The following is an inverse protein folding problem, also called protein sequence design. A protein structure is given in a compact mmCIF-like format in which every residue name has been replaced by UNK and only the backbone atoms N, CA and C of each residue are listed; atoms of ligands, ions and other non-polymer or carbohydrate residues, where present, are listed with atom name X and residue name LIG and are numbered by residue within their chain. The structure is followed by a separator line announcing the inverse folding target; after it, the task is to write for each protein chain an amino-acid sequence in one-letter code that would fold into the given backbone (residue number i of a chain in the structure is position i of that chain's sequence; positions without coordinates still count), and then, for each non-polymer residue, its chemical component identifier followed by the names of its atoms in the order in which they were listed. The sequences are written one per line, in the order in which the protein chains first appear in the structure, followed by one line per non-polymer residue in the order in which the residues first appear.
data_IF_435490291379
#
_entry.id   IF_435490291379
#
_cell.length_a   1.000
_cell.length_b   1.000
_cell.length_c   1.000
_cell.angle_alpha   90.00
_cell.angle_beta   90.00
_cell.angle_gamma   90.00
#
_symmetry.space_group_name_H-M   'P 1'
#
loop_
_entity.id
_entity.type
_entity.pdbx_description
1 polymer ?
#
# COMPACT_ATOMS: atom_id res chain seq x y z
N UNK A 1 3.02 14.70 11.87
CA UNK A 1 3.65 13.41 11.36
C UNK A 1 3.08 13.54 9.50
N UNK A 2 3.59 13.27 8.36
CA UNK A 2 3.55 13.42 7.20
C UNK A 2 3.38 12.02 6.46
N UNK A 3 3.00 11.12 7.52
CA UNK A 3 3.88 9.50 7.01
C UNK A 3 2.71 8.33 6.18
N UNK A 4 1.35 8.62 6.57
CA UNK A 4 0.83 7.66 5.58
C UNK A 4 0.45 7.85 4.41
N UNK A 5 0.28 8.94 3.57
CA UNK A 5 0.44 9.12 2.30
C UNK A 5 1.64 8.55 1.72
N UNK A 6 2.47 7.94 2.18
CA UNK A 6 3.61 7.86 1.33
C UNK A 6 3.87 6.37 1.65
N UNK A 7 3.25 5.36 2.35
CA UNK A 7 3.49 3.80 2.10
C UNK A 7 3.02 3.40 0.94
N UNK A 8 3.34 3.60 -0.18
CA UNK A 8 3.45 3.54 -1.65
C UNK A 8 3.20 1.60 -1.54
N UNK A 9 2.74 1.04 -2.62
CA UNK A 9 2.49 -0.29 -2.77
C UNK A 9 4.49 -1.07 -2.48
N UNK A 10 5.25 -0.77 -3.17
CA UNK A 10 6.58 -0.89 -3.10
C UNK A 10 7.58 -0.36 -2.10
N UNK A 11 7.34 0.37 -0.87
CA UNK A 11 7.27 0.70 0.01
C UNK A 11 6.96 -0.24 1.44
N UNK A 12 5.75 -0.51 1.02
CA UNK A 12 5.39 -1.59 2.34
C UNK A 12 6.04 -3.22 1.45
N UNK A 13 6.03 -3.23 0.39
CA UNK A 13 7.04 -4.34 0.33
C UNK A 13 8.39 -4.55 0.80
N UNK A 14 9.36 -3.58 0.30
CA UNK A 14 10.36 -3.46 1.16
C UNK A 14 10.59 -3.36 2.40
N UNK A 15 9.37 -3.08 3.04
CA UNK A 15 9.63 -3.51 4.39
C UNK A 15 9.42 -4.32 5.10
N UNK A 16 7.95 -4.78 4.22
CA UNK A 16 7.76 -6.56 4.72
C UNK A 16 8.54 -7.21 4.33
N UNK A 17 9.90 -7.33 3.50
CA UNK A 17 11.11 -8.07 3.42
C UNK A 17 12.02 -7.83 4.11
N UNK A 18 11.97 -6.60 4.99
CA UNK A 18 13.34 -6.22 5.64
C UNK A 18 12.36 -6.52 7.01
N UNK A 19 11.39 -6.47 7.55
CA UNK A 19 11.09 -7.02 8.56
C UNK A 19 10.51 -8.40 8.51
N UNK A 20 10.71 -8.96 7.39
CA UNK A 20 10.17 -10.46 7.39
C UNK A 20 10.93 -11.31 8.53
N UNK A 21 11.74 -11.11 9.20
CA UNK A 21 13.01 -11.71 10.34
C UNK A 21 12.84 -11.13 11.33
N UNK A 22 11.49 -10.06 11.68
CA UNK A 22 12.34 -9.12 12.93
C UNK A 22 10.88 -9.66 14.09
N UNK A 23 11.06 -10.48 14.91
CA UNK A 23 10.41 -11.09 16.04
C UNK A 23 9.75 -9.84 16.38
N UNK A 24 9.62 -9.23 16.39
CA UNK A 24 8.07 -8.19 17.15
C UNK A 24 7.33 -7.82 16.35
N UNK A 25 7.80 -7.86 14.67
CA UNK A 25 6.55 -7.60 14.08
C UNK A 25 6.01 -9.09 13.47
N UNK A 26 6.64 -10.29 13.86
CA UNK A 26 6.10 -11.68 13.56
C UNK A 26 5.11 -11.93 14.90
N UNK A 27 5.37 -11.02 16.10
CA UNK A 27 4.78 -11.76 17.35
C UNK A 27 3.59 -10.76 16.96
N UNK A 28 2.93 -9.95 16.01
CA UNK A 28 1.94 -8.91 15.96
C UNK A 28 0.98 -9.46 14.68
N UNK A 29 2.06 -9.47 13.74
CA UNK A 29 1.33 -9.59 12.30
C UNK A 29 0.30 -10.31 11.86
N UNK A 30 0.32 -11.49 12.41
CA UNK A 30 -0.63 -12.80 12.62
C UNK A 30 -2.26 -12.14 13.05
N UNK A 31 -2.05 -11.86 14.24
CA UNK A 31 -3.31 -11.15 15.13
C UNK A 31 -3.69 -10.02 14.66
N UNK A 32 -2.79 -9.14 14.04
CA UNK A 32 -3.28 -7.63 13.35
C UNK A 32 -4.10 -8.13 11.83
N UNK A 33 -3.82 -8.98 10.98
CA UNK A 33 -4.13 -9.71 10.10
C UNK A 33 -5.62 -10.27 10.38
N UNK A 34 -5.92 -11.25 11.54
CA UNK A 34 -6.68 -11.80 11.88
C UNK A 34 -8.23 -10.49 12.07
N UNK A 35 -7.23 -9.46 13.40
CA UNK A 35 -8.77 -8.52 13.48
C UNK A 35 -8.87 -7.66 12.16
N UNK A 36 -7.94 -7.29 11.24
CA UNK A 36 -8.27 -6.44 10.07
C UNK A 36 -9.42 -7.33 9.14
N UNK A 37 -9.14 -8.53 8.73
CA UNK A 37 -9.90 -9.60 8.35
C UNK A 37 -11.17 -9.24 8.38
N UNK A 38 -11.39 -9.83 9.99
CA UNK A 38 -12.82 -9.81 10.49
C UNK A 38 -13.30 -7.84 10.58
N UNK A 39 -12.33 -7.20 10.55
CA UNK A 39 -12.56 -5.65 10.90
C UNK A 39 -12.25 -5.16 9.03
N UNK A 40 -13.29 -5.34 8.21
CA UNK A 40 -13.24 -5.30 6.78
C UNK A 40 -12.94 -3.51 6.55
N UNK A 41 -13.11 -2.75 7.47
CA UNK A 41 -12.87 -1.21 8.04
C UNK A 41 -11.53 -0.96 8.06
N UNK A 42 -10.85 -1.60 9.02
CA UNK A 42 -9.42 -1.03 8.45
C UNK A 42 -8.62 -1.50 7.10
N UNK A 43 -8.03 -0.13 6.95
CA UNK A 43 -8.04 -0.01 5.63
C UNK A 43 -5.77 -0.01 5.70
N UNK A 44 -5.74 0.17 6.84
CA UNK A 44 -3.62 0.29 7.33
C UNK A 44 -3.41 -1.32 6.92
N UNK A 45 -2.41 -1.12 6.39
CA UNK A 45 -1.26 -2.57 6.19
C UNK A 45 -0.41 -3.09 7.26
N UNK A 46 -0.29 -4.07 7.97
CA UNK A 46 0.34 -4.63 8.92
C UNK A 46 1.48 -3.56 9.19
N UNK A 47 2.54 -3.29 8.03
CA UNK A 47 3.76 -2.69 8.49
C UNK A 47 3.41 -1.15 8.88
N UNK A 48 2.01 -0.36 8.17
CA UNK A 48 1.83 0.55 8.94
C UNK A 48 1.64 1.01 9.97
N UNK A 49 0.79 -0.43 10.79
CA UNK A 49 0.53 -0.08 11.55
C UNK A 49 1.97 -0.55 12.69
N UNK A 50 2.67 -1.82 12.47
CA UNK A 50 3.83 -1.80 13.28
C UNK A 50 4.44 -0.43 13.14
N UNK A 51 4.95 0.53 12.33
CA UNK A 51 5.30 1.25 12.51
C UNK A 51 4.67 2.39 13.06
N UNK A 52 3.60 2.66 13.55
CA UNK A 52 2.39 3.49 13.94
C UNK A 52 2.71 3.06 15.37
N UNK A 53 2.71 1.99 15.82
CA UNK A 53 2.75 1.32 17.11
C UNK A 53 4.29 1.66 17.92
N UNK A 54 5.55 1.58 17.08
CA UNK A 54 6.53 2.21 17.47
C UNK A 54 6.49 3.39 17.91
N UNK A 55 5.81 4.29 16.44
CA UNK A 55 5.36 5.79 16.74
C UNK A 55 5.61 6.17 18.42
N UNK A 56 4.37 5.62 18.46
CA UNK A 56 3.56 5.20 20.06
C UNK A 56 4.78 5.10 21.35
N UNK A 57 5.70 3.97 20.96
CA UNK A 57 6.38 3.54 22.15
C UNK A 57 7.34 4.75 21.99
N UNK A 58 8.18 4.49 21.41
CA UNK A 58 9.44 5.46 20.99
C UNK A 58 9.32 7.01 21.59
N UNK A 59 7.70 7.34 21.64
CA UNK A 59 7.37 8.33 21.62
C UNK A 59 7.43 8.55 23.80
N UNK A 60 7.14 7.49 24.26
CA UNK A 60 6.98 7.37 25.51
C UNK A 60 8.23 6.81 25.98
N UNK A 61 9.19 6.05 25.49
CA UNK A 61 10.71 5.51 25.56
C UNK A 61 11.49 6.64 26.02
N UNK A 62 11.51 7.99 25.30
CA UNK A 62 12.33 9.34 25.43
C UNK A 62 11.98 9.86 26.77
N UNK A 63 10.86 9.62 27.67
CA UNK A 63 10.47 10.33 28.49
C UNK A 63 10.45 9.41 29.82
N UNK A 64 10.55 10.16 30.86
CA UNK A 64 9.99 9.90 32.45
C UNK A 64 8.97 9.15 32.60
N UNK A 65 8.39 8.17 33.56
CA UNK A 65 7.18 7.48 34.38
C UNK A 65 6.16 8.50 33.94
N UNK A 66 6.57 9.10 34.76
CA UNK A 66 5.46 10.49 34.71
C UNK A 66 4.66 10.76 33.78
N UNK A 67 5.78 11.03 32.85
CA UNK A 67 5.33 12.06 31.31
C UNK A 67 4.70 11.03 30.15
N UNK A 68 5.68 9.78 30.63
CA UNK A 68 5.01 8.60 29.67
C UNK A 68 3.46 8.25 29.88
N UNK A 69 3.19 7.88 31.35
CA UNK A 69 1.81 8.21 32.05
C UNK A 69 0.91 8.68 31.44
N UNK A 70 1.39 10.25 31.67
CA UNK A 70 0.84 11.28 31.13
C UNK A 70 -0.22 11.36 29.73
N UNK A 71 1.16 11.06 28.94
CA UNK A 71 1.13 10.65 27.55
C UNK A 71 0.23 9.55 27.15
N UNK A 72 -0.10 8.39 27.43
CA UNK A 72 -0.89 7.69 27.65
C UNK A 72 -2.46 7.74 28.22
N UNK A 73 -2.04 8.12 28.88
CA UNK A 73 -3.65 8.93 29.16
C UNK A 73 -4.41 10.15 28.74
N UNK A 74 -3.67 10.79 27.99
CA UNK A 74 -4.34 12.17 27.54
C UNK A 74 -4.21 12.48 26.30
N UNK A 75 -3.08 11.90 25.82
CA UNK A 75 -2.20 12.66 24.33
C UNK A 75 -2.47 11.16 23.27
N UNK A 76 -1.57 10.25 23.48
CA UNK A 76 -1.96 9.12 22.59
C UNK A 76 -2.68 8.58 21.99
N UNK A 77 -3.96 8.98 22.30
CA UNK A 77 -5.28 8.46 21.32
C UNK A 77 -5.29 9.56 20.07
N UNK A 78 -5.60 10.99 20.70
CA UNK A 78 -5.39 12.01 20.07
C UNK A 78 -4.28 12.46 19.21
N UNK A 79 -3.37 12.41 19.21
CA UNK A 79 -2.62 12.67 18.49
C UNK A 79 -2.31 11.44 16.94
N UNK A 80 -2.60 10.69 17.24
CA UNK A 80 -3.06 9.41 16.27
C UNK A 80 -4.43 9.63 15.58
N UNK A 81 -5.32 9.72 16.21
CA UNK A 81 -6.37 10.16 15.77
C UNK A 81 -6.27 11.07 14.97
N UNK A 82 -5.55 12.29 14.89
CA UNK A 82 -5.35 12.94 13.88
C UNK A 82 -4.73 12.92 12.83
N UNK A 83 -3.30 11.97 13.09
CA UNK A 83 -2.91 11.24 11.72
C UNK A 83 -3.07 10.30 10.83
N UNK A 84 -4.28 9.63 11.82
CA UNK A 84 -5.06 9.11 10.69
C UNK A 84 -6.49 9.40 10.06
N UNK A 85 -6.90 10.34 10.34
CA UNK A 85 -7.99 11.21 10.04
C UNK A 85 -7.73 11.49 8.38
N UNK A 86 -6.52 11.94 8.22
CA UNK A 86 -6.09 12.17 6.63
C UNK A 86 -6.26 10.74 5.86
N UNK A 87 -6.26 9.91 6.17
CA UNK A 87 -5.96 8.43 5.56
C UNK A 87 -7.86 8.00 5.42
N UNK A 88 -8.61 8.08 6.84
CA UNK A 88 -9.80 7.50 6.81
C UNK A 88 -11.00 8.63 6.32
N UNK A 89 -10.45 10.02 6.01
CA UNK A 89 -11.51 11.29 5.75
C UNK A 89 -11.84 11.16 7.47
N UNK A 90 -13.08 12.62 7.35
CA UNK A 90 -13.27 12.79 8.94
C UNK A 90 -14.54 12.35 8.92
N UNK A 91 -15.01 11.90 8.09
CA UNK A 91 -16.39 11.13 8.85
C UNK A 91 -16.32 9.54 8.77
N UNK A 92 -15.15 9.01 8.85
CA UNK A 92 -14.44 7.20 8.82
C UNK A 92 -14.65 7.55 10.56
N UNK A 93 -15.04 8.14 11.35
CA UNK A 93 -14.59 7.79 13.50
C UNK A 93 -14.89 6.39 13.22
N UNK A 94 -15.94 5.61 13.05
CA UNK A 94 -15.73 4.47 13.36
C UNK A 94 -14.80 3.64 12.81
N UNK A 95 -14.38 3.92 11.53
CA UNK A 95 -13.02 2.41 11.13
C UNK A 95 -11.87 2.85 11.47
N UNK A 96 -11.85 4.89 11.55
CA UNK A 96 -10.16 5.40 12.50
C UNK A 96 -10.05 4.73 13.80
N UNK A 97 -11.13 4.77 14.81
CA UNK A 97 -11.33 4.25 15.73
C UNK A 97 -10.70 2.69 15.95
N UNK A 98 -11.17 2.32 15.19
CA UNK A 98 -10.85 0.77 14.93
C UNK A 98 -9.54 0.17 15.06
N UNK A 99 -9.22 1.00 14.01
CA UNK A 99 -7.32 1.05 13.86
C UNK A 99 -6.71 2.13 14.57
N UNK A 100 -7.11 2.64 15.40
CA UNK A 100 -6.19 3.34 16.40
C UNK A 100 -5.85 2.76 17.82
N UNK A 101 -7.42 1.85 18.09
CA UNK A 101 -7.40 0.82 18.80
C UNK A 101 -6.62 -0.59 18.88
N UNK A 102 -6.38 -1.20 17.53
CA UNK A 102 -5.49 -1.77 17.00
C UNK A 102 -4.27 -1.36 17.53
N UNK A 103 -3.60 -0.54 17.44
CA UNK A 103 -2.04 0.37 17.29
C UNK A 103 -1.96 0.21 18.89
N UNK A 104 -3.11 0.92 19.70
CA UNK A 104 -2.78 1.19 21.05
C UNK A 104 -3.34 -0.12 22.07
N UNK A 105 -3.67 -1.06 21.15
CA UNK A 105 -3.91 -2.57 21.60
C UNK A 105 -2.19 -3.51 21.86
N UNK A 106 -1.54 -2.97 20.61
CA UNK A 106 -0.32 -3.23 20.08
C UNK A 106 0.72 -3.39 21.26
N UNK A 107 0.57 -1.69 21.25
CA UNK A 107 1.47 -0.98 22.20
C UNK A 107 1.58 -1.65 23.74
N UNK A 108 0.00 -1.82 24.12
CA UNK A 108 -0.37 -2.15 25.52
C UNK A 108 -0.07 -3.56 25.83
N UNK A 109 0.14 -4.43 24.71
CA UNK A 109 0.36 -5.74 24.70
C UNK A 109 1.82 -6.32 24.28
N UNK A 110 2.67 -5.18 23.95
CA UNK A 110 4.22 -5.36 24.26
C UNK A 110 5.12 -4.77 25.34
N UNK A 111 4.23 -3.87 25.85
CA UNK A 111 5.00 -3.00 27.08
C UNK A 111 4.11 -4.27 28.32
N UNK A 112 3.08 -4.85 28.18
CA UNK A 112 2.73 -5.81 28.98
C UNK A 112 3.93 -7.09 29.49
N UNK A 113 4.08 -7.16 27.85
CA UNK A 113 4.82 -8.44 28.13
C UNK A 113 6.49 -8.08 27.76
N UNK A 114 7.32 -7.31 28.38
CA UNK A 114 8.27 -6.99 28.91
C UNK A 114 8.67 -7.62 30.09
N UNK A 115 7.20 -7.55 30.97
CA UNK A 115 7.44 -7.71 32.66
C UNK A 115 8.56 -6.57 33.38
N UNK A 116 7.94 -5.45 32.72
CA UNK A 116 8.84 -4.63 33.14
C UNK A 116 7.42 -3.80 33.69
N UNK A 117 7.34 -3.81 35.55
CA UNK A 117 6.27 -3.92 36.51
C UNK A 117 5.95 -2.31 36.83
N UNK A 118 7.13 -1.41 36.03
CA UNK A 118 7.12 0.13 36.17
C UNK A 118 6.30 0.44 34.78
N UNK A 119 5.78 0.01 34.04
CA UNK A 119 4.78 0.31 33.38
C UNK A 119 3.27 0.19 32.99
N UNK A 120 2.97 -1.33 33.77
CA UNK A 120 1.47 -1.13 34.11
C UNK A 120 0.49 -0.05 34.47
N UNK A 121 1.14 0.94 35.06
CA UNK A 121 0.42 2.48 34.84
C UNK A 121 0.20 2.52 33.29
N UNK A 122 1.28 2.50 32.40
CA UNK A 122 0.98 3.50 31.29
C UNK A 122 0.48 2.26 30.42
N UNK A 123 0.11 0.87 30.48
CA UNK A 123 -0.74 -0.26 30.16
C UNK A 123 -1.79 -0.48 30.16
N UNK A 124 -2.17 0.14 31.76
CA UNK A 124 -3.84 0.51 32.44
C UNK A 124 -3.70 1.99 31.26
N UNK A 125 -3.77 2.91 31.34
CA UNK A 125 -3.91 3.97 30.59
C UNK A 125 -4.26 3.45 28.92
N UNK A 126 -3.58 3.27 28.11
CA UNK A 126 -3.60 2.62 27.37
C UNK A 126 -4.96 1.73 26.61
N UNK A 127 -5.16 1.06 27.95
CA UNK A 127 -6.16 0.12 27.71
C UNK A 127 -7.38 0.77 27.73
N UNK A 128 -7.55 1.78 28.98
CA UNK A 128 -8.39 3.00 29.13
C UNK A 128 -9.03 3.33 28.31
N UNK A 129 -8.15 3.79 27.48
CA UNK A 129 -8.38 4.77 26.29
C UNK A 129 -8.98 3.79 25.14
N UNK A 130 -8.74 2.88 24.80
CA UNK A 130 -9.43 1.81 24.02
C UNK A 130 -11.01 1.53 24.43
N UNK A 131 -11.14 1.57 25.77
CA UNK A 131 -12.59 1.28 26.27
C UNK A 131 -13.30 2.54 26.31
N UNK A 132 -12.88 3.55 26.23
CA UNK A 132 -13.57 5.05 26.58
C UNK A 132 -13.92 5.32 24.84
N UNK A 133 -13.12 4.67 24.18
CA UNK A 133 -13.58 5.25 22.74
C UNK A 133 -14.18 3.99 21.80
N UNK A 134 -13.88 2.90 22.11
CA UNK A 134 -14.66 1.64 20.85
C UNK A 134 -15.72 1.08 22.14
N UNK A 135 -16.60 0.70 21.30
CA UNK A 135 -17.28 -0.68 21.58
C UNK A 135 -16.91 -1.67 22.59
N UNK A 136 -17.30 -1.72 23.74
CA UNK A 136 -17.38 -3.15 24.32
C UNK A 136 -16.61 -4.34 23.80
N UNK A 137 -17.71 -4.97 22.73
CA UNK A 137 -17.93 -6.10 21.83
C UNK A 137 -16.53 -5.62 21.02
N UNK A 138 -15.99 -4.51 20.52
CA UNK A 138 -14.49 -5.01 20.05
C UNK A 138 -13.81 -4.89 20.80
N UNK A 139 -13.75 -4.22 21.57
CA UNK A 139 -12.41 -4.25 23.02
C UNK A 139 -12.15 -5.50 23.50
N UNK A 140 -13.45 -6.44 23.66
CA UNK A 140 -12.88 -7.44 24.23
C UNK A 140 -12.85 -8.60 22.79
N UNK A 141 -12.94 -8.55 21.10
CA UNK A 141 -12.58 -9.56 20.35
C UNK A 141 -11.09 -8.82 20.36
N UNK A 142 -10.46 -7.81 20.48
CA UNK A 142 -9.14 -7.45 20.36
C UNK A 142 -8.71 -8.15 20.94
N UNK A 143 -8.63 -7.91 22.76
CA UNK A 143 -7.92 -8.88 23.72
C UNK A 143 -8.03 -10.55 23.46
N UNK A 144 -8.63 -10.35 23.09
CA UNK A 144 -9.23 -12.36 22.64
C UNK A 144 -8.28 -12.86 21.66
N UNK A 145 -8.17 -11.87 20.49
CA UNK A 145 -7.08 -12.07 19.79
C UNK A 145 -5.85 -11.89 19.33
N UNK A 146 -5.59 -10.91 20.36
CA UNK A 146 -4.00 -11.11 21.32
C UNK A 146 -3.86 -12.43 21.70
N UNK A 147 -4.22 -12.39 22.92
CA UNK A 147 -3.97 -13.29 23.80
C UNK A 147 -4.03 -14.70 23.04
N UNK A 148 -5.17 -15.30 21.96
CA UNK A 148 -4.73 -16.12 20.46
C UNK A 148 -3.40 -16.04 20.08
N UNK A 149 -3.08 -14.95 19.52
CA UNK A 149 -2.10 -14.68 18.91
C UNK A 149 -0.29 -14.86 19.40
N UNK A 150 -0.48 -14.49 21.10
CA UNK A 150 1.08 -14.69 21.97
C UNK A 150 1.04 -16.03 22.21
N UNK A 151 -0.33 -16.81 22.34
CA UNK A 151 -0.09 -18.37 22.59
C UNK A 151 1.10 -18.95 21.79
N UNK A 152 1.58 -18.51 20.65
CA UNK A 152 2.38 -19.23 19.95
C UNK A 152 3.84 -18.59 20.12
N UNK A 153 4.21 -17.28 20.76
CA UNK A 153 5.05 -17.14 21.04
C UNK A 153 6.12 -17.49 22.12
N UNK A 154 7.37 -17.67 22.08
CA UNK A 154 8.41 -18.00 23.35
C UNK A 154 8.19 -16.47 23.96
N UNK A 155 7.52 -16.50 25.04
CA UNK A 155 7.15 -15.52 26.06
C UNK A 155 8.41 -15.50 26.58
N UNK A 156 9.30 -16.00 27.22
CA UNK A 156 10.45 -15.75 28.04
C UNK A 156 11.10 -14.84 26.71
N UNK A 157 11.94 -15.17 25.93
CA UNK A 157 12.75 -15.01 24.59
C UNK A 157 12.09 -13.62 24.39
N UNK A 158 10.39 -13.75 23.98
CA UNK A 158 9.88 -12.82 23.65
C UNK A 158 9.84 -11.24 25.30
N UNK A 159 9.84 -11.46 26.01
CA UNK A 159 9.55 -10.91 27.13
C UNK A 159 11.12 -10.27 27.30
N UNK A 160 12.24 -10.79 26.78
CA UNK A 160 13.43 -10.03 27.10
C UNK A 160 13.93 -9.31 25.82
N UNK A 161 13.21 -9.87 24.85
CA UNK A 161 13.71 -8.54 23.75
C UNK A 161 12.86 -7.41 23.47
N UNK A 162 11.65 -7.46 23.93
CA UNK A 162 10.73 -6.60 24.19
C UNK A 162 11.74 -5.18 25.65
N UNK A 163 11.78 -6.04 26.77
CA UNK A 163 12.51 -5.22 27.63
C UNK A 163 13.99 -4.34 26.93
N UNK A 164 14.71 -5.49 26.47
CA UNK A 164 16.22 -4.66 25.74
C UNK A 164 15.89 -3.82 25.07
N UNK A 165 14.41 -3.87 24.02
CA UNK A 165 14.38 -2.88 23.12
C UNK A 165 14.11 -1.69 23.76
N UNK A 166 13.08 -1.84 25.26
CA UNK A 166 12.74 -0.61 26.21
C UNK A 166 13.54 -0.25 26.82
N UNK A 167 14.68 -0.61 27.18
CA UNK A 167 16.04 -0.25 27.74
C UNK A 167 16.94 0.51 26.63
N UNK A 168 17.15 -0.03 25.55
CA UNK A 168 17.94 0.25 24.34
C UNK A 168 17.52 1.78 24.26
N UNK A 169 18.94 2.42 23.28
CA UNK A 169 18.75 3.87 22.48
C UNK A 169 17.90 3.76 21.41
N UNK A 170 17.97 2.82 20.87
CA UNK A 170 17.08 2.47 19.20
C UNK A 170 15.94 3.13 19.33
N UNK A 171 15.49 3.80 18.39
CA UNK A 171 13.80 3.79 18.03
C UNK A 171 13.79 3.21 16.62
N UNK A 172 12.92 2.71 16.70
CA UNK A 172 12.29 1.56 15.55
C UNK A 172 11.49 2.76 14.51
N UNK A 173 10.52 3.53 15.02
CA UNK A 173 10.16 4.52 14.52
C UNK A 173 11.14 5.35 13.08
N UNK A 174 12.37 6.06 13.73
CA UNK A 174 13.46 6.66 13.53
C UNK A 174 14.10 5.50 12.19
N UNK A 175 14.21 3.95 12.57
CA UNK A 175 15.01 3.18 11.90
C UNK A 175 14.00 3.42 10.49
N UNK A 176 12.88 2.87 10.45
CA UNK A 176 11.75 3.20 9.72
C UNK A 176 11.48 4.23 8.52
N UNK A 177 11.59 5.41 9.27
CA UNK A 177 12.14 7.01 8.97
C UNK A 177 13.09 7.04 7.80
N UNK A 178 14.58 6.65 8.55
CA UNK A 178 15.21 6.40 8.31
C UNK A 178 15.26 5.83 6.70
N UNK A 179 14.90 4.49 6.53
CA UNK A 179 14.55 3.26 5.39
C UNK A 179 13.38 4.25 4.51
N UNK A 180 12.28 4.99 4.77
CA UNK A 180 11.53 5.44 3.94
C UNK A 180 12.25 6.58 3.27
N UNK A 181 13.27 7.36 4.19
CA UNK A 181 13.99 8.43 3.23
C UNK A 181 14.62 8.00 2.33
N UNK A 182 15.43 6.89 2.89
CA UNK A 182 16.66 6.33 1.82
C UNK A 182 15.71 5.57 0.28
N UNK A 183 14.65 5.46 0.57
CA UNK A 183 13.68 4.79 -0.30
C UNK A 183 13.52 5.71 -1.11
N UNK A 184 12.98 7.17 -1.08
CA UNK A 184 12.54 8.26 -1.23
C UNK A 184 13.90 9.38 -2.29
N UNK A 185 15.17 9.15 -1.21
CA UNK A 185 16.29 9.54 -1.87
C UNK A 185 17.12 8.65 -3.34
N UNK A 186 16.49 7.30 -3.25
CA UNK A 186 16.66 6.49 -4.71
C UNK A 186 15.96 6.72 -5.48
N UNK A 187 15.25 7.43 -5.53
CA UNK A 187 14.10 8.01 -6.19
C UNK A 187 14.65 9.47 -7.16
N UNK A 188 16.11 10.05 -6.30
CA UNK A 188 16.81 11.16 -6.80
C UNK A 188 17.70 11.10 -7.86
N UNK A 189 18.19 9.64 -8.13
CA UNK A 189 18.61 9.20 -9.41
C UNK A 189 17.91 8.84 -10.21
N UNK A 190 17.62 10.00 -11.53
CA UNK A 190 16.82 10.09 -12.85
C UNK A 190 16.80 9.38 -13.25
N UNK A 191 16.24 8.35 -13.63
CA UNK A 191 15.64 7.80 -14.90
C UNK A 191 15.20 8.39 -15.19
N UNK A 192 14.67 8.89 -17.15
CA UNK A 192 13.85 10.06 -17.21
C UNK A 192 12.44 9.42 -17.16
N UNK A 193 11.72 10.47 -15.96
CA UNK A 193 10.72 9.33 -15.82
C UNK A 193 9.64 9.89 -16.89
N UNK A 194 9.07 8.68 -17.18
CA UNK A 194 7.77 8.99 -18.42
C UNK A 194 6.16 8.71 -17.37
N UNK A 195 6.03 10.53 -17.34
CA UNK A 195 4.80 10.84 -16.15
C UNK A 195 3.40 9.97 -16.75
N UNK A 196 2.71 9.47 -15.96
CA UNK A 196 1.71 8.41 -15.77
C UNK A 196 0.51 9.05 -16.95
N UNK A 197 0.23 8.34 -17.85
CA UNK A 197 -0.69 8.52 -18.89
C UNK A 197 -1.76 8.86 -18.68
N UNK A 198 -2.34 9.83 -19.38
CA UNK A 198 -3.81 10.13 -18.69
C UNK A 198 -4.95 9.24 -19.39
N UNK A 199 -4.32 8.16 -20.47
CA UNK A 199 -5.51 7.28 -20.83
C UNK A 199 -4.56 5.80 -20.35
N UNK A 200 -6.21 5.56 -19.54
CA UNK A 200 -5.77 4.36 -19.06
C UNK A 200 -6.92 3.15 -19.24
N UNK A 201 -6.21 2.01 -19.61
CA UNK A 201 -6.64 0.59 -19.89
C UNK A 201 -7.85 0.06 -18.57
N UNK A 202 -8.87 -0.16 -18.98
CA UNK A 202 -9.97 -0.15 -18.06
C UNK A 202 -10.01 -1.57 -18.01
N UNK A 203 -10.03 -1.85 -16.40
CA UNK A 203 -10.48 -3.42 -16.00
C UNK A 203 -10.70 -4.59 -16.83
N UNK A 204 -10.24 -5.86 -17.17
CA UNK A 204 -10.46 -7.05 -18.00
C UNK A 204 -10.61 -6.34 -19.59
N UNK A 205 -10.08 -5.20 -20.01
CA UNK A 205 -9.83 -4.64 -21.46
C UNK A 205 -8.92 -4.79 -22.09
N UNK A 206 -7.82 -5.62 -21.44
CA UNK A 206 -6.49 -5.43 -21.86
C UNK A 206 -6.02 -6.46 -23.12
N UNK A 207 -6.72 -7.32 -22.95
CA UNK A 207 -6.89 -8.52 -23.99
C UNK A 207 -7.70 -7.72 -25.35
N UNK A 208 -8.31 -6.80 -24.93
CA UNK A 208 -8.89 -6.21 -26.43
C UNK A 208 -8.28 -5.21 -26.99
N UNK A 209 -7.64 -4.34 -26.10
CA UNK A 209 -6.76 -3.08 -26.96
C UNK A 209 -5.75 -3.84 -26.62
N UNK A 210 -4.64 -4.76 -26.93
CA UNK A 210 -3.59 -5.70 -27.50
C UNK A 210 -4.42 -6.30 -28.80
N UNK A 211 -5.64 -6.68 -29.02
CA UNK A 211 -5.71 -6.51 -30.01
C UNK A 211 -5.67 -6.05 -30.82
N UNK A 212 -6.22 -4.68 -30.50
CA UNK A 212 -6.14 -3.60 -31.49
C UNK A 212 -4.83 -3.25 -31.58
N UNK A 213 -3.60 -2.68 -31.00
CA UNK A 213 -2.53 -2.36 -31.24
C UNK A 213 -1.65 -3.15 -31.82
N UNK A 214 -2.06 -5.00 -31.97
CA UNK A 214 -1.07 -5.69 -33.00
C UNK A 214 -1.90 -5.78 -34.26
N UNK A 215 -3.75 -5.38 -34.61
CA UNK A 215 -3.92 -5.44 -35.49
C UNK A 215 -3.17 -3.88 -36.56
N UNK A 216 -3.01 -2.92 -35.94
CA UNK A 216 -2.40 -1.44 -36.40
C UNK A 216 -0.46 -2.02 -36.25
N UNK A 217 -0.15 -2.43 -35.64
CA UNK A 217 1.15 -3.17 -36.05
C UNK A 217 1.43 -3.90 -37.03
N UNK A 218 0.64 -4.48 -37.71
CA UNK A 218 0.29 -5.69 -39.03
C UNK A 218 0.21 -4.95 -39.90
N UNK A 219 -0.73 -3.92 -39.65
CA UNK A 219 -1.22 -3.05 -40.94
C UNK A 219 0.16 -1.99 -41.24
N UNK A 220 1.04 -1.82 -40.01
CA UNK A 220 2.34 -0.71 -40.56
C UNK A 220 2.58 0.22 -40.34
N UNK A 221 1.35 0.98 -39.03
CA UNK A 221 0.94 2.33 -38.69
C UNK A 221 2.24 2.39 -37.72
N UNK A 222 2.97 1.62 -37.18
CA UNK A 222 4.02 1.91 -36.07
C UNK A 222 5.41 1.70 -36.89
N UNK A 223 5.53 3.00 -36.60
CA UNK A 223 7.02 2.95 -37.42
C UNK A 223 8.28 3.70 -36.50
N UNK A 224 9.23 3.86 -36.58
CA UNK A 224 10.52 4.30 -35.85
C UNK A 224 10.18 6.03 -35.87
N UNK A 225 11.25 6.63 -35.20
CA UNK A 225 11.49 8.35 -35.50
C UNK A 225 12.00 8.48 -36.69
N UNK A 226 12.82 7.35 -37.62
CA UNK A 226 13.28 8.01 -38.85
C UNK A 226 12.13 7.19 -39.83
N UNK A 227 10.94 6.80 -39.22
CA UNK A 227 9.80 6.13 -40.73
C UNK A 227 10.09 4.52 -40.75
N UNK A 228 10.96 4.31 -40.75
CA UNK A 228 10.72 2.47 -41.07
C UNK A 228 10.07 1.96 -39.86
N UNK A 229 9.22 0.77 -40.40
CA UNK A 229 8.77 -0.54 -39.65
C UNK A 229 9.65 -0.94 -38.35
N UNK A 230 8.64 -0.33 -37.64
CA UNK A 230 8.90 -1.44 -36.19
C UNK A 230 9.53 -2.82 -36.21
N UNK A 231 10.65 -3.71 -36.17
CA UNK A 231 11.33 -5.11 -36.80
C UNK A 231 10.61 -6.00 -35.53
N UNK A 232 9.92 -5.80 -34.20
CA UNK A 232 9.80 -6.60 -33.06
C UNK A 232 8.15 -6.23 -32.54
N UNK A 233 8.04 -7.04 -32.59
CA UNK A 233 6.35 -6.81 -32.32
C UNK A 233 6.06 -6.81 -30.50
N UNK A 234 6.53 -7.82 -30.26
CA UNK A 234 6.33 -7.51 -28.55
C UNK A 234 7.13 -6.87 -28.07
N UNK A 235 8.20 -5.94 -28.72
CA UNK A 235 8.80 -5.01 -28.11
C UNK A 235 7.86 -3.71 -28.17
N UNK A 236 8.07 -3.50 -29.42
CA UNK A 236 6.96 -2.48 -30.13
C UNK A 236 5.60 -2.31 -29.01
N UNK A 237 4.91 -3.29 -28.88
CA UNK A 237 4.02 -3.30 -27.97
C UNK A 237 3.77 -2.64 -26.72
N UNK A 238 5.32 -3.80 -25.96
CA UNK A 238 4.93 -3.15 -24.57
C UNK A 238 5.91 -1.73 -24.61
N UNK A 239 6.41 -1.41 -25.26
CA UNK A 239 6.74 0.37 -25.19
C UNK A 239 5.34 1.26 -25.42
N UNK A 240 4.17 0.87 -26.70
CA UNK A 240 3.48 1.49 -26.46
C UNK A 240 2.85 1.92 -25.17
N UNK A 241 2.58 0.09 -24.32
CA UNK A 241 1.57 -0.34 -23.29
C UNK A 241 2.26 0.61 -22.24
N UNK A 242 3.87 0.75 -22.06
CA UNK A 242 4.81 1.34 -21.01
C UNK A 242 4.23 2.75 -21.20
N UNK A 243 4.33 3.30 -22.83
CA UNK A 243 4.44 5.16 -22.58
C UNK A 243 3.08 5.68 -23.04
N UNK A 244 2.51 4.69 -23.12
CA UNK A 244 0.96 4.91 -23.30
C UNK A 244 -0.08 5.16 -22.85
N UNK A 245 0.39 4.15 -21.91
CA UNK A 245 -0.96 3.71 -21.12
C UNK A 245 -0.35 3.50 -19.61
N UNK A 246 1.04 3.78 -19.42
CA UNK A 246 1.29 3.59 -18.13
C UNK A 246 1.92 1.78 -17.56
N UNK A 247 1.66 1.15 -18.25
CA UNK A 247 1.58 -0.32 -17.80
C UNK A 247 3.09 -0.10 -17.51
N UNK A 248 3.58 -0.82 -16.22
CA UNK A 248 5.09 -0.60 -15.64
C UNK A 248 5.80 -2.36 -15.82
N UNK A 249 5.11 -3.23 -16.16
CA UNK A 249 5.40 -4.19 -16.54
C UNK A 249 4.73 -4.94 -17.99
N UNK A 250 6.15 -5.24 -18.51
CA UNK A 250 6.10 -6.63 -19.83
C UNK A 250 4.61 -7.23 -19.61
N UNK A 251 3.84 -6.85 -20.64
CA UNK A 251 2.96 -8.10 -20.75
C UNK A 251 3.47 -9.41 -22.37
N UNK A 252 3.12 -10.62 -21.52
CA UNK A 252 3.00 -11.66 -22.54
C UNK A 252 2.60 -11.51 -23.78
N UNK A 253 2.67 -10.83 -24.38
CA UNK A 253 1.83 -10.42 -26.07
C UNK A 253 1.57 -11.65 -26.68
N UNK A 254 2.39 -12.37 -26.72
CA UNK A 254 2.31 -13.48 -27.54
C UNK A 254 1.10 -14.74 -26.91
N UNK A 255 1.18 -14.81 -24.93
CA UNK A 255 0.19 -15.55 -24.55
C UNK A 255 -0.78 -15.35 -24.46
N UNK A 256 -1.17 -13.46 -24.35
CA UNK A 256 -2.09 -12.88 -24.16
C UNK A 256 -3.01 -12.83 -25.48
N UNK A 257 -2.58 -12.99 -26.61
CA UNK A 257 -3.29 -13.10 -27.75
C UNK A 257 -3.83 -14.33 -28.67
N UNK A 258 -2.51 -15.52 -28.01
CA UNK A 258 -2.82 -16.77 -28.70
C UNK A 258 -2.66 -17.85 -27.21
N UNK A 259 -3.65 -17.86 -26.26
CA UNK A 259 -3.87 -18.51 -25.72
C UNK A 259 -3.90 -20.17 -26.14
N UNK A 260 -3.36 -21.08 -25.30
CA UNK A 260 -3.15 -22.77 -25.47
C UNK A 260 -4.15 -23.18 -25.83
N UNK A 261 -5.49 -22.61 -25.37
CA UNK A 261 -6.48 -22.77 -26.17
C UNK A 261 -7.45 -22.26 -27.09
N UNK A 262 -7.55 -22.85 -28.29
CA UNK A 262 -8.24 -22.20 -29.44
C UNK A 262 -9.32 -21.75 -29.59
N UNK A 263 -9.85 -21.12 -28.84
CA UNK A 263 -11.22 -20.55 -28.42
C UNK A 263 -11.44 -19.29 -28.89
N UNK A 264 -10.52 -18.39 -29.01
CA UNK A 264 -10.81 -16.73 -29.21
C UNK A 264 -10.79 -16.20 -30.81
N UNK A 265 -10.34 -17.06 -31.60
CA UNK A 265 -10.45 -16.91 -33.32
C UNK A 265 -11.52 -16.30 -33.53
N UNK A 266 -12.94 -16.18 -33.17
CA UNK A 266 -13.91 -15.79 -33.84
C UNK A 266 -14.57 -15.04 -33.36
N UNK A 267 -14.09 -14.61 -32.04
CA UNK A 267 -15.11 -12.91 -31.64
C UNK A 267 -14.38 -11.52 -32.00
N UNK A 268 -13.77 -11.56 -32.39
CA UNK A 268 -12.89 -10.31 -32.59
C UNK A 268 -12.76 -9.85 -34.28
N UNK A 269 -13.30 -10.46 -35.16
CA UNK A 269 -13.50 -10.80 -36.94
C UNK A 269 -14.61 -9.20 -36.99
N UNK A 270 -15.33 -8.94 -36.59
CA UNK A 270 -15.86 -7.71 -37.26
C UNK A 270 -15.60 -6.73 -36.47
N UNK A 271 -14.96 -6.81 -34.95
CA UNK A 271 -14.39 -5.51 -34.53
C UNK A 271 -13.04 -4.93 -35.38
N UNK A 272 -12.26 -6.28 -35.72
CA UNK A 272 -11.21 -5.91 -36.72
C UNK A 272 -11.68 -5.33 -38.40
N UNK A 273 -13.11 -5.93 -38.94
CA UNK A 273 -13.15 -5.31 -39.79
C UNK A 273 -13.63 -3.58 -39.62
N UNK A 274 -14.33 -3.20 -38.89
CA UNK A 274 -14.73 -2.20 -38.79
C UNK A 274 -13.59 -1.40 -38.04
N UNK A 275 -12.14 -1.16 -37.79
CA UNK A 275 -11.40 -0.95 -37.69
C UNK A 275 -10.02 -1.00 -38.41
N UNK A 276 -10.70 -1.91 -39.63
CA UNK A 276 -9.59 -1.51 -40.99
C UNK A 276 -10.67 -0.99 -42.25
N UNK A 277 -11.74 -0.39 -41.93
CA UNK A 277 -12.43 0.92 -42.77
C UNK A 277 -11.68 1.55 -43.11
N UNK A 278 -10.84 2.08 -43.45
CA UNK A 278 -10.33 3.35 -43.54
C UNK A 278 -10.43 4.68 -43.92
N UNK A 279 -11.54 4.82 -43.85
CA UNK A 279 -12.05 5.68 -44.68
C UNK A 279 -13.25 6.49 -43.40
N UNK A 280 -13.80 5.77 -42.41
CA UNK A 280 -14.04 6.27 -40.84
C UNK A 280 -12.64 6.60 -40.34
N UNK A 281 -11.76 5.96 -40.46
CA UNK A 281 -10.72 6.75 -39.40
C UNK A 281 -9.92 8.09 -40.14
N UNK A 282 -9.59 7.91 -41.30
CA UNK A 282 -9.92 9.49 -41.63
C UNK A 282 -10.56 10.10 -41.51
N UNK A 283 -11.82 10.56 -41.58
CA UNK A 283 -13.07 11.45 -40.78
C UNK A 283 -12.55 11.36 -39.17
N UNK A 284 -12.22 10.39 -38.60
CA UNK A 284 -11.90 10.69 -37.11
C UNK A 284 -10.81 11.51 -36.86
N UNK A 285 -10.02 10.99 -37.46
CA UNK A 285 -8.93 12.16 -37.43
C UNK A 285 -8.47 13.40 -37.44
N UNK A 286 -9.67 13.69 -39.08
CA UNK A 286 -9.80 15.20 -39.51
C UNK A 286 -10.83 16.01 -38.35
N UNK A 287 -11.67 15.70 -37.63
CA UNK A 287 -12.55 15.96 -36.91
C UNK A 287 -11.84 15.85 -35.65
N UNK A 288 -10.72 15.02 -34.87
CA UNK A 288 -10.29 15.34 -33.58
C UNK A 288 -8.92 16.37 -34.06
N UNK A 289 -8.67 16.38 -35.34
CA UNK A 289 -7.17 17.82 -35.45
C UNK A 289 -8.20 19.31 -35.61
N UNK A 290 -9.10 19.19 -35.96
CA UNK A 290 -10.03 20.40 -36.01
C UNK A 290 -10.22 20.79 -35.18
N UNK A 291 -10.52 19.82 -33.81
CA UNK A 291 -11.51 20.29 -32.06
C UNK A 291 -10.27 20.62 -31.79
N UNK A 292 -8.72 19.72 -31.70
CA UNK A 292 -7.69 20.46 -30.91
C UNK A 292 -7.19 22.07 -31.59
N UNK A 293 -7.56 22.17 -32.85
CA UNK A 293 -7.23 23.53 -33.65
C UNK A 293 -8.13 24.51 -32.72
N UNK A 294 -9.01 24.71 -32.86
CA UNK A 294 -9.98 25.48 -32.42
C UNK A 294 -9.98 26.19 -30.85
N UNK A 295 -9.76 24.85 -30.33
CA UNK A 295 -9.28 25.01 -28.45
C UNK A 295 -8.13 26.35 -28.34
N UNK A 296 -7.37 26.80 -29.20
CA UNK A 296 -6.27 27.31 -29.50
C UNK A 296 -6.11 28.83 -30.51
N UNK A 297 -7.50 28.78 -30.29
CA UNK A 297 -8.04 30.52 -30.76
C UNK A 297 -8.43 31.67 -29.56
#
# INVERSE_FOLDING_TARGET
MPILEYFKKDVRRALEEKLADDSMFRSIRGTCLRVMNDAKEIKLHPTELYYLAFCVIDRMKGQSTSQAEFYSKDEAWYEYDEVLRDIYGGDSDHERHSALALIIQTCAEWLLRSRDMSRLGIVSNLKLQIAYHISEEFSRRLDEEFRRGFCYVDEDGFAGLVYDYLQGERLISEEIDSLLDSMDGDAGMENPSVAPSSIRIAPRKKTSVLTVLNAMYKAGWFTDVDGNPLKNRDEALNDILRNAFGTDKDTAISQTLNPSNGTVKYKFKPLMEKLLDGKEIELFIHDLTQELMEIHQ
#
